data_IF_727465433756
#
_entry.id   IF_727465433756
#
_cell.length_a   1.000
_cell.length_b   1.000
_cell.length_c   1.000
_cell.angle_alpha   90.00
_cell.angle_beta   90.00
_cell.angle_gamma   90.00
#
_symmetry.space_group_name_H-M   'P 1'
#
loop_
_entity.id
_entity.type
_entity.pdbx_description
1 polymer ?
#
# COMPACT_ATOMS: atom_id res chain seq x y z
N UNK A 1 -17.08 -3.94 36.14
CA UNK A 1 -16.94 -4.16 34.67
C UNK A 1 -17.55 -3.51 33.65
N UNK A 2 -17.13 -2.77 32.49
CA UNK A 2 -18.29 -1.85 31.88
C UNK A 2 -19.04 -2.63 31.08
N UNK A 3 -20.48 -2.43 30.70
CA UNK A 3 -20.84 -3.53 29.54
C UNK A 3 -20.28 -3.73 28.07
N UNK A 4 -19.85 -2.99 27.87
CA UNK A 4 -18.56 -2.72 26.62
C UNK A 4 -17.77 -4.24 27.04
N UNK A 5 -16.88 -4.07 28.08
CA UNK A 5 -15.89 -5.14 27.98
C UNK A 5 -16.69 -6.86 28.01
N UNK A 6 -18.00 -6.94 28.82
CA UNK A 6 -18.88 -7.94 29.12
C UNK A 6 -18.84 -8.45 27.56
N UNK A 7 -19.28 -7.18 26.84
CA UNK A 7 -19.78 -7.83 25.45
C UNK A 7 -18.29 -8.34 24.61
N UNK A 8 -17.32 -7.42 24.79
CA UNK A 8 -16.53 -8.18 24.07
C UNK A 8 -15.86 -9.37 24.75
N UNK A 9 -15.95 -9.53 25.71
CA UNK A 9 -15.59 -10.76 26.57
C UNK A 9 -16.57 -12.13 26.07
N UNK A 10 -17.74 -11.97 26.22
CA UNK A 10 -18.60 -12.89 25.49
C UNK A 10 -18.78 -13.14 23.75
N UNK A 11 -18.46 -11.73 23.58
CA UNK A 11 -17.81 -12.16 21.71
C UNK A 11 -16.54 -12.97 21.50
N UNK A 12 -15.29 -12.57 22.12
CA UNK A 12 -14.23 -13.48 21.93
C UNK A 12 -15.06 -15.39 22.28
N UNK A 13 -15.44 -15.22 23.59
CA UNK A 13 -15.65 -16.64 23.72
C UNK A 13 -16.62 -17.51 22.40
N UNK A 14 -17.41 -16.66 22.38
CA UNK A 14 -18.66 -17.19 21.03
C UNK A 14 -17.53 -17.52 19.66
N UNK A 15 -16.60 -15.94 19.64
CA UNK A 15 -15.41 -16.80 18.75
C UNK A 15 -14.79 -17.58 18.75
N UNK A 16 -14.11 -17.87 19.77
CA UNK A 16 -13.52 -19.21 19.94
C UNK A 16 -14.03 -20.59 19.62
N UNK A 17 -15.13 -20.86 19.67
CA UNK A 17 -16.37 -21.38 19.78
C UNK A 17 -16.61 -21.92 18.38
N UNK A 18 -16.66 -21.26 17.41
CA UNK A 18 -17.53 -21.15 16.07
C UNK A 18 -16.02 -21.27 15.49
N UNK A 19 -14.81 -20.73 15.58
CA UNK A 19 -13.17 -20.64 14.87
C UNK A 19 -13.28 -22.92 15.28
N UNK A 20 -13.26 -22.63 16.44
CA UNK A 20 -12.98 -24.44 16.77
C UNK A 20 -13.61 -25.65 16.37
N UNK A 21 -14.85 -25.02 16.19
CA UNK A 21 -16.03 -26.10 15.07
C UNK A 21 -15.90 -26.06 13.95
N UNK A 22 -15.29 -24.98 13.19
CA UNK A 22 -15.12 -25.07 11.84
C UNK A 22 -13.75 -25.04 11.68
N UNK A 23 -12.88 -25.12 12.20
CA UNK A 23 -11.26 -26.17 12.20
C UNK A 23 -10.54 -26.20 13.74
N UNK A 24 -11.14 -27.93 13.41
CA UNK A 24 -10.53 -29.03 14.65
C UNK A 24 -9.14 -28.81 15.11
N UNK A 25 -8.65 -28.23 14.64
CA UNK A 25 -6.76 -28.68 14.12
C UNK A 25 -6.45 -26.77 15.05
N UNK A 26 -7.29 -26.28 15.42
CA UNK A 26 -7.18 -24.61 16.32
C UNK A 26 -7.33 -25.23 17.74
N UNK A 27 -6.17 -25.03 18.63
CA UNK A 27 -6.73 -25.18 19.85
C UNK A 27 -6.89 -23.97 20.47
N UNK A 28 -7.37 -24.08 22.09
CA UNK A 28 -7.34 -22.96 22.48
C UNK A 28 -5.96 -22.26 23.06
N UNK A 29 -4.83 -22.86 22.96
CA UNK A 29 -3.69 -22.81 23.17
C UNK A 29 -3.57 -21.22 22.23
N UNK A 30 -3.87 -22.24 20.68
CA UNK A 30 -3.17 -20.96 19.62
C UNK A 30 -3.91 -19.68 19.37
N UNK A 31 -5.35 -19.52 20.35
CA UNK A 31 -5.89 -18.55 20.37
C UNK A 31 -5.13 -17.49 20.94
N UNK A 32 -5.56 -18.03 22.69
CA UNK A 32 -4.62 -17.42 23.93
C UNK A 32 -2.96 -16.38 23.01
N UNK A 33 -2.38 -17.39 22.42
CA UNK A 33 -0.90 -17.21 21.55
C UNK A 33 -1.43 -15.98 20.49
N UNK A 34 -2.08 -16.10 20.27
CA UNK A 34 -2.71 -14.79 19.15
C UNK A 34 -2.96 -13.80 19.80
N UNK A 35 -3.65 -13.55 20.71
CA UNK A 35 -4.32 -12.48 21.66
C UNK A 35 -3.09 -12.01 22.00
N UNK A 36 -2.21 -12.87 23.11
CA UNK A 36 -0.85 -12.21 23.63
C UNK A 36 -0.50 -11.53 22.60
N UNK A 37 -0.08 -11.97 21.46
CA UNK A 37 0.55 -11.55 20.08
C UNK A 37 -0.21 -10.03 20.05
N UNK A 38 -1.03 -9.70 19.86
CA UNK A 38 -1.92 -8.33 19.41
C UNK A 38 -1.76 -7.77 20.74
N UNK A 39 -1.56 -8.15 22.09
CA UNK A 39 -1.85 -7.31 23.02
C UNK A 39 -0.40 -6.34 22.86
N UNK A 40 0.89 -7.77 22.74
CA UNK A 40 2.48 -7.37 23.03
C UNK A 40 3.00 -6.36 21.49
N UNK A 41 2.16 -6.77 20.32
CA UNK A 41 2.92 -5.98 19.23
C UNK A 41 1.97 -4.56 19.29
N UNK A 42 0.38 -4.29 20.00
CA UNK A 42 0.18 -3.06 19.87
C UNK A 42 0.36 -2.58 21.09
N UNK A 43 1.27 -3.18 21.90
CA UNK A 43 1.50 -2.11 23.12
C UNK A 43 3.38 -1.65 22.99
N UNK A 44 3.98 -2.42 22.13
CA UNK A 44 5.51 -2.31 21.40
C UNK A 44 5.13 -0.95 20.04
N UNK A 45 4.44 -1.13 19.67
CA UNK A 45 4.28 0.19 18.62
C UNK A 45 3.83 1.47 19.28
N UNK A 46 3.11 1.31 19.95
CA UNK A 46 2.59 2.46 20.96
C UNK A 46 3.80 3.08 21.74
N UNK A 47 4.95 2.02 22.63
CA UNK A 47 5.78 2.58 22.93
C UNK A 47 6.82 3.35 22.03
N UNK A 48 7.09 2.80 20.80
CA UNK A 48 7.89 3.07 20.16
C UNK A 48 7.35 4.43 19.46
N UNK A 49 6.08 4.86 19.27
CA UNK A 49 5.46 6.46 18.65
C UNK A 49 5.84 7.09 19.57
N UNK A 50 5.85 6.97 21.29
CA UNK A 50 6.28 8.03 22.09
C UNK A 50 7.66 7.39 23.06
N UNK A 51 8.47 6.66 22.15
CA UNK A 51 9.51 6.72 22.34
C UNK A 51 10.44 7.72 22.57
N UNK A 52 10.32 9.26 21.68
CA UNK A 52 11.33 10.58 22.37
C UNK A 52 10.19 11.34 23.18
N UNK A 53 9.46 11.07 23.89
CA UNK A 53 9.04 11.38 25.37
C UNK A 53 9.63 11.03 26.54
N UNK A 54 9.38 9.20 26.06
CA UNK A 54 9.59 8.43 26.86
C UNK A 54 11.43 8.79 27.12
N UNK A 55 12.37 9.12 26.12
CA UNK A 55 14.01 9.33 26.27
C UNK A 55 13.81 10.69 26.89
N UNK A 56 13.16 11.40 26.86
CA UNK A 56 12.63 13.37 27.69
C UNK A 56 11.92 12.71 29.00
N UNK A 57 11.85 11.67 29.49
CA UNK A 57 11.84 11.22 30.50
C UNK A 57 10.19 11.02 31.11
N UNK A 58 9.49 11.13 30.04
CA UNK A 58 7.71 10.93 30.45
C UNK A 58 7.95 9.30 30.51
N UNK A 59 7.55 9.48 31.54
CA UNK A 59 7.47 7.17 32.40
C UNK A 59 6.06 6.95 32.20
N UNK A 60 4.87 7.85 32.34
CA UNK A 60 3.50 7.61 31.95
C UNK A 60 3.20 6.34 30.64
N UNK A 61 3.38 6.40 29.56
CA UNK A 61 3.30 5.72 28.36
C UNK A 61 3.95 4.27 28.66
N UNK A 62 4.46 3.98 29.79
CA UNK A 62 5.12 2.95 30.56
C UNK A 62 3.91 1.97 31.14
N UNK A 63 2.99 2.66 31.51
CA UNK A 63 1.74 2.22 32.76
C UNK A 63 1.20 1.60 31.75
N UNK A 64 1.15 0.27 31.94
CA UNK A 64 -0.25 -0.42 31.01
C UNK A 64 -1.65 -0.36 31.18
N UNK A 65 -1.61 0.16 32.45
CA UNK A 65 -3.50 0.49 32.96
C UNK A 65 -3.75 1.91 32.79
N UNK A 66 -3.05 2.58 32.25
CA UNK A 66 -3.02 3.78 31.74
C UNK A 66 -3.80 3.54 30.20
N UNK A 67 -3.96 2.43 29.90
CA UNK A 67 -4.20 2.36 28.09
C UNK A 67 -3.00 2.42 27.53
N UNK A 68 -2.86 2.70 26.07
CA UNK A 68 -2.25 3.19 25.04
C UNK A 68 -1.48 1.89 24.40
N UNK A 69 -2.64 1.40 23.50
CA UNK A 69 -2.48 -0.01 22.34
C UNK A 69 -2.99 0.66 21.62
N UNK A 70 -1.95 0.60 20.52
CA UNK A 70 -2.25 1.02 18.99
C UNK A 70 -2.80 0.13 17.85
N UNK A 71 -3.62 0.62 17.33
CA UNK A 71 -4.37 -0.61 16.39
C UNK A 71 -3.49 -1.43 15.31
N UNK A 72 -2.59 -0.32 14.85
CA UNK A 72 -1.33 -0.99 13.81
C UNK A 72 -0.59 -1.94 14.42
N UNK A 73 -0.23 -1.67 15.51
CA UNK A 73 0.39 -3.02 16.52
C UNK A 73 -0.72 -4.07 16.74
N UNK A 74 -1.38 -4.02 16.79
CA UNK A 74 -2.61 -5.31 17.18
C UNK A 74 -2.75 -5.88 15.80
N UNK A 75 -2.89 -5.40 14.32
CA UNK A 75 -2.75 -6.17 13.03
C UNK A 75 -1.96 -6.43 12.65
N UNK A 76 -0.47 -5.91 13.32
CA UNK A 76 0.68 -6.88 12.54
C UNK A 76 0.62 -8.29 13.44
N UNK A 77 0.53 -7.79 15.25
CA UNK A 77 0.54 -8.84 16.11
C UNK A 77 -0.51 -10.23 15.68
N UNK A 78 -1.48 -9.81 15.19
CA UNK A 78 -2.79 -10.92 14.63
C UNK A 78 -2.00 -11.37 12.84
N UNK A 79 -1.36 -10.81 12.18
CA UNK A 79 -0.68 -11.39 10.85
C UNK A 79 0.24 -12.16 11.16
N UNK A 80 1.13 -11.63 12.24
CA UNK A 80 2.10 -12.88 12.58
C UNK A 80 1.77 -13.55 13.29
N UNK A 81 1.18 -13.67 14.58
CA UNK A 81 0.75 -14.76 15.02
C UNK A 81 -0.37 -16.00 14.04
N UNK A 82 -1.19 -15.54 13.05
CA UNK A 82 -1.53 -16.09 12.07
C UNK A 82 -0.67 -16.66 11.31
N UNK A 83 0.41 -16.40 11.24
CA UNK A 83 1.57 -16.81 10.04
C UNK A 83 2.20 -17.79 10.84
N UNK A 84 2.54 -17.41 12.10
CA UNK A 84 3.32 -18.72 12.82
C UNK A 84 2.15 -19.87 12.98
N UNK A 85 1.49 -19.73 13.79
CA UNK A 85 0.21 -20.76 13.79
C UNK A 85 -0.24 -21.94 12.70
N UNK A 86 -0.19 -20.82 11.37
CA UNK A 86 -0.43 -21.60 10.26
C UNK A 86 0.75 -22.38 9.94
N UNK A 87 2.33 -21.77 10.31
CA UNK A 87 3.04 -22.96 9.99
C UNK A 87 2.81 -24.05 10.89
N UNK A 88 3.11 -24.03 12.29
CA UNK A 88 3.08 -24.93 13.49
C UNK A 88 2.13 -25.99 13.28
N UNK A 89 0.92 -25.62 12.73
CA UNK A 89 -0.28 -26.38 12.62
C UNK A 89 -0.36 -27.18 11.42
N UNK A 90 0.61 -26.65 10.65
CA UNK A 90 0.57 -27.12 9.60
C UNK A 90 -1.03 -27.14 8.35
N UNK A 91 -1.41 -26.03 8.80
CA UNK A 91 -2.63 -25.44 8.05
C UNK A 91 -2.35 -24.16 7.24
N UNK A 92 -3.23 -24.51 5.76
CA UNK A 92 -2.94 -23.58 4.82
C UNK A 92 -3.29 -22.11 5.55
N UNK A 93 -2.23 -20.84 5.28
CA UNK A 93 -2.83 -19.32 5.98
C UNK A 93 -3.97 -19.27 5.29
N UNK A 94 -4.87 -19.16 4.18
CA UNK A 94 -5.64 -18.53 3.43
C UNK A 94 -6.52 -19.36 3.73
N UNK A 95 -6.72 -20.70 4.19
CA UNK A 95 -7.44 -21.54 5.39
C UNK A 95 -7.78 -20.98 6.31
N UNK A 96 -7.02 -20.95 7.15
CA UNK A 96 -7.05 -20.00 8.51
C UNK A 96 -7.33 -18.69 8.49
N UNK A 97 -7.08 -17.97 7.59
CA UNK A 97 -7.72 -16.44 7.41
C UNK A 97 -9.16 -16.65 6.88
N UNK A 98 -9.39 -17.20 6.28
CA UNK A 98 -10.92 -17.28 5.67
C UNK A 98 -11.67 -17.71 6.98
N UNK A 99 -11.05 -18.45 7.51
CA UNK A 99 -12.32 -19.12 9.07
C UNK A 99 -12.40 -18.07 10.00
N UNK A 100 -11.09 -17.22 10.24
CA UNK A 100 -11.66 -15.74 11.23
C UNK A 100 -11.99 -15.05 10.22
N UNK A 101 -12.08 -14.32 9.03
CA UNK A 101 -12.60 -13.46 8.45
C UNK A 101 -14.14 -13.64 8.08
N UNK A 102 -14.40 -14.63 8.14
CA UNK A 102 -16.17 -14.96 8.19
C UNK A 102 -16.62 -14.62 9.15
N UNK A 103 -16.01 -14.94 10.72
CA UNK A 103 -16.66 -14.42 11.99
C UNK A 103 -16.33 -13.55 12.37
N UNK A 104 -15.50 -12.50 11.91
CA UNK A 104 -14.87 -11.26 12.03
C UNK A 104 -16.23 -10.19 12.08
N UNK A 105 -16.93 -10.12 10.97
CA UNK A 105 -17.95 -9.50 10.88
C UNK A 105 -18.62 -9.19 12.19
N UNK A 106 -19.35 -10.84 12.27
CA UNK A 106 -19.85 -10.60 13.62
C UNK A 106 -19.60 -10.34 15.23
N UNK A 107 -18.40 -10.63 14.88
CA UNK A 107 -17.77 -9.97 16.17
C UNK A 107 -17.78 -8.42 16.28
N UNK A 108 -17.22 -7.46 15.09
CA UNK A 108 -17.50 -6.53 15.30
C UNK A 108 -18.95 -6.04 15.25
N UNK A 109 -19.66 -6.90 14.79
CA UNK A 109 -21.48 -6.19 14.57
C UNK A 109 -21.49 -6.28 16.23
N UNK A 110 -21.70 -7.19 17.53
CA UNK A 110 -21.73 -7.39 18.20
C UNK A 110 -20.97 -6.28 19.07
N UNK A 111 -19.75 -6.58 19.18
CA UNK A 111 -18.65 -5.40 19.68
C UNK A 111 -19.61 -3.88 19.58
N UNK A 112 -19.86 -3.54 18.33
CA UNK A 112 -20.13 -2.11 18.17
C UNK A 112 -21.57 -1.83 18.90
N UNK A 113 -22.46 -2.66 19.53
CA UNK A 113 -23.45 -2.41 20.33
C UNK A 113 -22.83 -1.97 21.66
N UNK A 114 -21.68 -2.22 22.14
CA UNK A 114 -21.13 -1.27 23.30
C UNK A 114 -20.76 0.11 23.09
N UNK A 115 -20.58 0.30 22.22
CA UNK A 115 -20.57 1.85 22.16
C UNK A 115 -21.44 2.45 22.14
N UNK A 116 -22.49 2.11 22.01
CA UNK A 116 -24.13 2.78 22.55
C UNK A 116 -23.68 3.33 23.71
N UNK A 117 -23.72 2.00 24.67
CA UNK A 117 -24.02 2.10 26.04
C UNK A 117 -22.56 2.87 26.57
N UNK A 118 -21.76 3.64 25.72
CA UNK A 118 -20.47 4.37 26.75
C UNK A 118 -20.77 5.89 25.77
N UNK A 119 -21.65 6.36 24.78
CA UNK A 119 -21.88 7.12 24.14
C UNK A 119 -20.84 7.39 23.63
N UNK A 120 -19.72 6.59 22.89
CA UNK A 120 -19.24 6.30 21.95
C UNK A 120 -19.48 6.21 20.56
N UNK A 121 -18.79 6.54 19.44
CA UNK A 121 -18.44 6.40 17.96
C UNK A 121 -19.72 6.64 17.44
N UNK A 122 -20.27 7.95 17.91
CA UNK A 122 -21.57 7.92 17.16
C UNK A 122 -20.57 9.34 15.94
N UNK A 123 -21.45 9.70 14.99
CA UNK A 123 -21.19 10.77 13.76
C UNK A 123 -21.60 11.92 14.12
N UNK A 124 -21.17 12.44 12.57
CA UNK A 124 -21.72 14.52 12.88
C UNK A 124 -23.18 14.23 13.03
N UNK A 125 -23.57 16.10 13.67
CA UNK A 125 -25.11 16.42 13.98
C UNK A 125 -26.04 15.43 12.80
N UNK A 126 -26.81 14.99 13.46
CA UNK A 126 -27.98 14.71 12.45
C UNK A 126 -29.65 14.75 12.94
N UNK A 127 -30.75 15.07 11.97
CA UNK A 127 -32.25 15.31 12.31
C UNK A 127 -32.48 14.37 11.75
N UNK A 128 -32.35 13.25 11.76
CA UNK A 128 -33.10 11.96 10.75
C UNK A 128 -33.54 11.49 12.57
N UNK A 129 -34.98 10.60 11.82
CA UNK A 129 -35.56 9.94 12.95
C UNK A 129 -35.05 8.81 13.61
N UNK A 130 -33.90 8.48 13.31
CA UNK A 130 -33.02 7.20 14.39
C UNK A 130 -31.85 7.90 14.72
N UNK A 131 -31.84 9.73 14.53
CA UNK A 131 -30.59 9.87 15.14
C UNK A 131 -30.61 9.86 16.59
N UNK A 132 -29.24 9.66 17.69
CA UNK A 132 -28.95 9.62 18.92
C UNK A 132 -28.70 10.85 19.78
N UNK A 133 -29.09 10.52 21.08
CA UNK A 133 -28.87 12.02 21.47
C UNK A 133 -27.55 11.47 22.61
N UNK A 134 -26.70 12.49 22.26
CA UNK A 134 -25.26 12.54 23.08
C UNK A 134 -25.44 13.20 24.59
N UNK A 135 -25.27 12.77 25.59
CA UNK A 135 -24.86 13.72 26.57
C UNK A 135 -23.69 15.15 26.45
N UNK A 136 -24.19 16.71 27.22
CA UNK A 136 -23.22 18.11 26.86
C UNK A 136 -21.81 17.30 27.03
N UNK A 137 -21.48 16.58 28.34
CA UNK A 137 -20.24 16.34 28.87
C UNK A 137 -19.24 14.82 28.27
N UNK A 138 -20.28 14.51 26.62
CA UNK A 138 -19.70 13.17 25.76
C UNK A 138 -19.28 13.51 24.55
N UNK A 139 -19.77 14.94 24.60
CA UNK A 139 -19.93 15.44 23.15
C UNK A 139 -18.51 16.13 22.79
N UNK A 140 -18.20 15.55 21.62
CA UNK A 140 -17.13 16.42 20.50
C UNK A 140 -16.92 18.22 20.98
N UNK A 141 -15.76 18.62 21.18
CA UNK A 141 -15.62 20.41 21.56
C UNK A 141 -16.80 20.90 20.34
N UNK A 142 -16.20 20.25 19.14
CA UNK A 142 -16.83 21.11 17.65
C UNK A 142 -18.24 21.16 17.96
N UNK A 143 -18.71 20.18 18.09
CA UNK A 143 -20.58 19.95 18.03
C UNK A 143 -21.26 20.25 18.97
N UNK A 144 -20.78 20.83 20.13
CA UNK A 144 -21.48 21.01 22.10
C UNK A 144 -22.91 21.52 21.56
N UNK A 145 -23.07 22.67 20.32
CA UNK A 145 -24.32 22.80 20.33
C UNK A 145 -25.24 21.91 19.57
N UNK A 146 -24.91 20.87 19.47
CA UNK A 146 -25.87 19.76 18.73
C UNK A 146 -26.04 18.67 19.47
N UNK A 147 -27.38 18.40 19.84
CA UNK A 147 -28.05 17.01 20.57
C UNK A 147 -28.14 15.58 20.40
N UNK A 148 -28.52 15.73 18.69
CA UNK A 148 -29.00 14.70 18.25
C UNK A 148 -27.44 14.43 17.16
N UNK A 149 -27.28 12.91 16.69
CA UNK A 149 -25.87 12.55 15.79
C UNK A 149 -26.11 11.44 15.02
N UNK A 150 -26.03 10.89 13.92
CA UNK A 150 -25.38 10.01 13.48
C UNK A 150 -25.08 8.84 14.10
N UNK A 151 -25.78 7.74 14.75
CA UNK A 151 -25.47 6.31 15.21
C UNK A 151 -24.58 5.48 14.36
N UNK A 152 -23.67 5.70 14.12
CA UNK A 152 -22.36 5.35 13.42
C UNK A 152 -21.96 4.14 13.76
N UNK A 153 -22.01 3.55 14.94
CA UNK A 153 -22.14 1.96 15.54
C UNK A 153 -22.92 1.54 15.52
N UNK A 154 -24.20 1.60 14.99
CA UNK A 154 -25.38 0.91 14.59
C UNK A 154 -25.39 0.93 13.35
N UNK A 155 -24.98 1.83 12.54
CA UNK A 155 -24.78 1.38 10.96
C UNK A 155 -23.85 0.53 10.83
N UNK A 156 -22.29 0.50 11.61
CA UNK A 156 -21.29 -0.56 11.77
C UNK A 156 -21.50 -1.79 11.69
N UNK A 157 -22.71 -1.80 12.85
CA UNK A 157 -23.10 -2.86 13.67
C UNK A 157 -24.20 -4.23 12.78
N UNK A 158 -24.75 -3.30 12.16
CA UNK A 158 -25.68 -3.83 11.12
C UNK A 158 -24.95 -4.05 9.77
N UNK A 159 -24.27 -3.33 9.61
CA UNK A 159 -23.37 -3.56 8.10
C UNK A 159 -22.38 -4.43 7.90
N UNK A 160 -22.22 -4.90 9.30
CA UNK A 160 -21.28 -6.25 9.74
C UNK A 160 -21.78 -7.37 9.84
N UNK A 161 -23.21 -6.86 10.57
CA UNK A 161 -24.12 -8.16 10.31
C UNK A 161 -24.62 -8.87 8.99
N UNK A 162 -24.62 -7.52 8.06
CA UNK A 162 -25.07 -8.31 6.97
C UNK A 162 -24.19 -8.77 6.39
N UNK A 163 -22.77 -8.17 6.42
CA UNK A 163 -21.24 -8.97 5.97
C UNK A 163 -21.45 -9.95 6.22
N UNK A 164 -21.24 -10.44 7.43
CA UNK A 164 -21.10 -11.90 8.41
C UNK A 164 -22.29 -12.68 7.50
N UNK A 165 -23.28 -12.24 6.95
CA UNK A 165 -24.26 -13.28 6.20
C UNK A 165 -23.91 -13.39 5.33
N UNK A 166 -23.60 -12.47 4.36
CA UNK A 166 -23.11 -12.71 3.30
C UNK A 166 -22.06 -13.57 3.18
N UNK A 167 -20.82 -13.72 3.86
CA UNK A 167 -19.52 -14.18 3.98
C UNK A 167 -19.94 -15.67 4.59
N UNK A 168 -21.07 -15.87 5.06
CA UNK A 168 -21.42 -17.13 5.59
C UNK A 168 -22.12 -17.81 4.44
N UNK A 169 -23.15 -17.01 3.83
CA UNK A 169 -23.46 -17.57 2.52
C UNK A 169 -22.60 -18.17 1.68
N UNK A 170 -21.39 -17.42 1.03
CA UNK A 170 -20.62 -17.77 0.37
C UNK A 170 -19.56 -18.89 0.47
N UNK A 171 -19.25 -19.12 1.87
CA UNK A 171 -18.79 -20.51 2.96
C UNK A 171 -19.08 -20.93 2.41
N UNK A 172 -20.33 -21.53 2.57
CA UNK A 172 -21.45 -22.89 2.51
C UNK A 172 -21.68 -23.05 0.83
N UNK A 173 -21.44 -22.35 -0.13
CA UNK A 173 -21.47 -22.46 -1.59
C UNK A 173 -20.20 -22.88 -2.41
N UNK A 174 -18.96 -22.09 -1.95
CA UNK A 174 -17.53 -21.90 -1.93
C UNK A 174 -16.74 -22.04 -1.38
N UNK A 175 -15.59 -23.82 -1.63
CA UNK A 175 -14.85 -24.09 -0.52
C UNK A 175 -13.33 -23.47 -1.26
N UNK A 176 -13.13 -22.54 -2.33
CA UNK A 176 -12.12 -21.85 -2.54
C UNK A 176 -11.10 -21.08 -1.24
N UNK A 177 -10.00 -22.05 -1.35
CA UNK A 177 -9.36 -20.99 -0.20
C UNK A 177 -8.66 -19.56 -0.38
N UNK A 178 -9.00 -18.53 0.51
CA UNK A 178 -8.57 -17.33 0.20
C UNK A 178 -9.76 -16.23 -0.36
N UNK A 179 -10.63 -17.11 -0.76
CA UNK A 179 -12.01 -16.42 -1.25
C UNK A 179 -12.67 -15.48 -0.09
N UNK A 180 -13.12 -16.15 1.03
CA UNK A 180 -13.76 -15.53 1.75
C UNK A 180 -12.79 -14.36 2.42
N UNK A 181 -11.49 -14.52 2.69
CA UNK A 181 -10.65 -13.58 2.89
C UNK A 181 -10.10 -11.99 2.01
N UNK A 182 -10.35 -12.81 0.66
CA UNK A 182 -10.49 -11.81 -0.23
C UNK A 182 -11.76 -10.67 -0.44
N UNK A 183 -12.80 -11.32 -0.27
CA UNK A 183 -14.20 -11.12 -0.43
C UNK A 183 -14.43 -10.19 1.34
N UNK A 184 -13.69 -10.35 1.91
CA UNK A 184 -14.12 -9.88 3.26
C UNK A 184 -13.43 -8.31 3.18
N UNK A 185 -12.08 -8.23 2.77
CA UNK A 185 -11.03 -7.07 2.14
C UNK A 185 -11.72 -6.06 1.83
N UNK A 186 -12.49 -6.99 0.22
CA UNK A 186 -12.84 -5.57 -0.57
C UNK A 186 -14.50 -5.40 0.32
N UNK A 187 -15.19 -6.06 0.62
CA UNK A 187 -16.52 -5.37 1.27
C UNK A 187 -16.12 -4.56 2.51
N UNK A 188 -15.82 -4.92 3.55
CA UNK A 188 -15.06 -3.94 4.69
C UNK A 188 -14.40 -2.95 4.65
N UNK A 189 -13.84 -3.23 2.96
CA UNK A 189 -13.25 -1.60 2.65
C UNK A 189 -14.68 -0.76 2.16
N UNK A 190 -15.56 -1.22 1.18
CA UNK A 190 -16.24 -0.44 0.74
C UNK A 190 -17.26 0.20 2.26
N UNK A 191 -17.49 -0.69 3.23
CA UNK A 191 -18.01 -0.68 4.53
C UNK A 191 -17.28 0.51 5.32
N UNK A 192 -16.20 0.67 5.06
CA UNK A 192 -15.48 1.52 6.30
C UNK A 192 -15.41 2.73 5.36
N UNK A 193 -15.08 2.80 4.04
CA UNK A 193 -15.04 4.29 3.13
C UNK A 193 -16.66 4.50 3.51
N UNK A 194 -17.56 4.05 3.69
CA UNK A 194 -19.03 4.47 3.27
C UNK A 194 -19.16 5.11 4.92
N UNK A 195 -19.11 4.23 6.03
CA UNK A 195 -19.13 4.47 7.66
C UNK A 195 -18.25 5.77 7.69
N UNK A 196 -17.58 5.73 6.79
CA UNK A 196 -16.50 7.04 7.56
C UNK A 196 -17.38 8.61 7.06
N UNK A 197 -17.92 8.46 5.89
CA UNK A 197 -18.65 9.89 5.47
C UNK A 197 -19.16 10.89 6.71
N UNK A 198 -19.90 9.70 7.89
CA UNK A 198 -20.46 9.77 8.70
C UNK A 198 -19.51 9.97 10.19
N UNK A 199 -18.37 9.91 10.18
CA UNK A 199 -17.50 9.87 11.18
C UNK A 199 -17.10 11.31 11.82
N UNK A 200 -16.86 11.61 12.66
CA UNK A 200 -16.07 12.28 13.80
C UNK A 200 -14.43 12.70 13.69
N UNK A 201 -14.25 11.40 14.33
CA UNK A 201 -13.16 11.13 14.63
C UNK A 201 -12.32 10.27 13.87
N UNK A 202 -11.57 11.25 13.48
CA UNK A 202 -10.44 11.36 11.93
C UNK A 202 -8.70 11.21 12.62
N UNK A 203 -8.26 9.85 12.02
CA UNK A 203 -6.94 10.01 12.26
C UNK A 203 -6.04 10.36 11.25
N UNK A 204 -5.09 10.93 11.49
CA UNK A 204 -4.38 11.18 10.08
C UNK A 204 -2.79 10.41 10.37
N UNK A 205 -2.18 9.80 9.50
CA UNK A 205 -1.13 8.89 9.07
C UNK A 205 -0.63 9.76 7.57
N UNK A 206 0.84 10.22 8.50
CA UNK A 206 1.27 10.69 6.82
C UNK A 206 0.67 11.91 6.19
N UNK A 207 -0.60 12.29 7.05
CA UNK A 207 -1.02 13.66 6.46
C UNK A 207 -2.84 13.47 5.58
N UNK A 208 -2.36 12.07 6.13
CA UNK A 208 -3.72 11.45 4.98
C UNK A 208 -4.68 10.88 6.01
N UNK A 209 -5.85 10.82 5.87
CA UNK A 209 -6.83 9.81 6.72
C UNK A 209 -6.51 8.66 6.78
N UNK A 210 -6.39 7.69 7.83
CA UNK A 210 -5.69 6.88 8.40
C UNK A 210 -6.66 5.29 7.95
N UNK A 211 -8.04 5.99 8.04
CA UNK A 211 -9.09 5.18 7.63
C UNK A 211 -9.13 4.85 6.03
N UNK A 212 -9.38 5.95 5.62
CA UNK A 212 -9.13 5.84 3.56
C UNK A 212 -7.83 5.04 3.26
N UNK A 213 -6.64 5.21 3.58
CA UNK A 213 -5.79 4.72 3.68
C UNK A 213 -5.47 3.25 3.89
N UNK A 214 -6.02 2.86 4.94
CA UNK A 214 -6.54 1.07 5.21
C UNK A 214 -7.75 0.69 4.20
N UNK A 215 -8.67 1.48 4.13
CA UNK A 215 -9.36 1.00 3.32
C UNK A 215 -9.18 0.93 1.88
N UNK A 216 -7.60 1.39 0.87
CA UNK A 216 -7.40 1.34 -0.24
C UNK A 216 -6.68 0.15 -0.24
N UNK A 217 -5.62 0.39 1.09
CA UNK A 217 -4.50 -1.18 1.30
C UNK A 217 -5.65 -2.14 0.82
N UNK A 218 -6.64 -2.00 1.81
CA UNK A 218 -7.53 -3.82 1.82
C UNK A 218 -8.33 -4.13 0.37
N UNK A 219 -8.90 -2.95 0.01
CA UNK A 219 -9.61 -2.95 -1.54
C UNK A 219 -8.80 -3.58 -2.41
N UNK A 220 -7.22 -3.36 -2.00
CA UNK A 220 -6.35 -3.42 -3.61
C UNK A 220 -5.84 -4.95 -2.96
N UNK A 221 -5.47 -5.31 -1.87
CA UNK A 221 -5.12 -6.70 -1.37
C UNK A 221 -5.90 -7.63 -1.98
N UNK A 222 -7.35 -6.97 -1.41
CA UNK A 222 -8.61 -8.22 -1.43
C UNK A 222 -8.80 -8.68 -2.92
N UNK A 223 -8.90 -7.40 -4.08
CA UNK A 223 -8.94 -7.35 -5.13
C UNK A 223 -7.70 -8.52 -5.58
N UNK A 224 -6.42 -8.00 -5.12
CA UNK A 224 -5.50 -9.17 -5.94
C UNK A 224 -5.86 -10.89 -5.24
N UNK A 225 -6.04 -10.51 -3.88
CA UNK A 225 -6.11 -11.86 -3.88
C UNK A 225 -6.97 -12.71 -4.45
N UNK A 226 -8.29 -12.33 -4.69
CA UNK A 226 -9.42 -12.60 -5.34
C UNK A 226 -8.71 -13.16 -6.66
N UNK A 227 -7.87 -11.93 -7.94
CA UNK A 227 -7.65 -12.38 -9.23
C UNK A 227 -6.45 -13.50 -9.41
N UNK A 228 -5.40 -13.71 -8.17
CA UNK A 228 -4.91 -15.03 -8.03
C UNK A 228 -5.61 -15.96 -7.62
N UNK A 229 -6.82 -16.18 -7.10
CA UNK A 229 -7.63 -17.68 -7.25
C UNK A 229 -8.17 -17.70 -7.71
N UNK A 230 -8.64 -16.60 -8.92
CA UNK A 230 -9.41 -17.00 -10.37
C UNK A 230 -8.59 -17.47 -11.52
N UNK A 231 -6.85 -17.43 -10.74
CA UNK A 231 -5.69 -17.94 -11.80
C UNK A 231 -5.82 -16.92 -12.88
N UNK A 232 -6.00 -15.79 -12.63
CA UNK A 232 -6.04 -14.58 -13.32
C UNK A 232 -4.65 -13.30 -13.54
N UNK A 233 -3.20 -14.39 -13.30
CA UNK A 233 -2.46 -14.53 -12.74
C UNK A 233 -1.64 -13.49 -14.35
N UNK A 234 -2.06 -13.76 -15.79
CA UNK A 234 -1.76 -12.87 -17.06
C UNK A 234 -2.22 -11.34 -16.76
N UNK A 235 -3.69 -11.25 -16.39
CA UNK A 235 -4.88 -10.24 -16.37
C UNK A 235 -3.73 -9.62 -15.43
N UNK A 236 -3.62 -10.03 -14.47
CA UNK A 236 -2.20 -9.20 -13.13
C UNK A 236 -0.92 -8.44 -13.65
N UNK A 237 -0.73 -9.56 -14.35
CA UNK A 237 1.01 -9.35 -14.72
C UNK A 237 0.67 -7.98 -16.14
N UNK A 238 -0.12 -8.16 -16.70
CA UNK A 238 -1.12 -6.82 -17.54
C UNK A 238 -0.88 -5.85 -17.32
N UNK A 239 -1.78 -5.73 -16.22
CA UNK A 239 -1.90 -4.62 -15.37
C UNK A 239 -0.87 -3.84 -14.81
N UNK A 240 0.08 -4.83 -14.07
CA UNK A 240 1.12 -4.41 -13.42
C UNK A 240 2.05 -3.65 -14.48
N UNK A 241 1.81 -4.77 -15.47
CA UNK A 241 3.29 -3.99 -16.68
C UNK A 241 2.77 -3.15 -16.98
N UNK A 242 1.76 -2.71 -17.39
CA UNK A 242 0.71 -1.19 -18.09
C UNK A 242 1.00 -0.31 -17.19
N UNK A 243 0.50 -0.05 -16.06
CA UNK A 243 0.14 0.88 -14.93
C UNK A 243 1.50 1.28 -14.54
N UNK A 244 2.25 0.48 -13.63
CA UNK A 244 3.56 0.65 -12.42
C UNK A 244 4.43 1.72 -13.21
N UNK A 245 5.31 1.14 -14.53
CA UNK A 245 6.46 2.17 -14.96
C UNK A 245 5.41 3.63 -15.12
N UNK A 246 4.84 3.71 -16.38
CA UNK A 246 4.30 4.98 -16.58
C UNK A 246 3.20 5.82 -15.43
N UNK A 247 3.05 5.31 -14.19
CA UNK A 247 2.45 6.09 -12.63
C UNK A 247 4.04 6.57 -12.39
N UNK A 248 5.18 6.18 -12.44
CA UNK A 248 6.70 6.12 -11.45
C UNK A 248 7.30 7.33 -12.55
N UNK A 249 6.71 7.41 -13.98
CA UNK A 249 7.46 8.77 -14.59
C UNK A 249 6.80 9.26 -14.99
N UNK A 250 5.10 9.51 -14.28
CA UNK A 250 4.93 10.58 -13.72
C UNK A 250 4.80 11.31 -12.67
N UNK A 251 4.80 10.43 -11.59
CA UNK A 251 5.49 10.42 -10.51
C UNK A 251 6.95 11.95 -10.42
N UNK A 252 7.47 10.91 -10.97
CA UNK A 252 9.11 11.45 -11.24
C UNK A 252 8.82 12.50 -12.31
N UNK A 253 7.93 12.88 -12.80
CA UNK A 253 8.27 14.38 -13.79
C UNK A 253 7.56 15.22 -12.94
N UNK A 254 6.26 14.75 -12.18
CA UNK A 254 6.01 16.23 -11.12
C UNK A 254 6.93 16.60 -10.14
N UNK A 255 7.14 15.18 -9.40
CA UNK A 255 8.51 15.76 -8.30
C UNK A 255 9.47 16.73 -8.92
N UNK A 256 9.94 16.63 -10.31
CA UNK A 256 11.09 17.30 -10.60
C UNK A 256 10.71 19.06 -10.74
N UNK A 257 9.18 19.11 -11.53
CA UNK A 257 8.50 20.68 -11.27
C UNK A 257 8.18 20.92 -9.78
N UNK A 258 7.91 19.98 -8.71
CA UNK A 258 7.71 20.67 -7.74
C UNK A 258 8.45 20.83 -6.77
N UNK A 259 9.76 20.33 -6.96
CA UNK A 259 10.96 20.28 -5.76
C UNK A 259 12.07 20.76 -6.35
N UNK A 260 12.34 21.29 -7.71
CA UNK A 260 13.64 21.66 -8.60
C UNK A 260 12.87 23.54 -8.77
N UNK A 261 13.43 24.59 -7.84
CA UNK A 261 12.92 25.79 -7.86
C UNK A 261 13.89 26.28 -9.31
N UNK A 262 13.62 26.46 -10.48
CA UNK A 262 14.35 27.13 -11.40
C UNK A 262 13.52 27.68 -12.43
N UNK A 263 14.14 28.29 -13.45
CA UNK A 263 12.79 29.39 -14.43
C UNK A 263 11.76 28.05 -15.23
N UNK A 264 10.22 28.92 -15.22
CA UNK A 264 9.34 27.73 -16.20
C UNK A 264 10.64 27.23 -17.21
N UNK A 265 10.91 27.94 -18.14
CA UNK A 265 11.07 27.43 -19.58
C UNK A 265 12.47 26.22 -19.30
N UNK A 266 12.83 26.05 -18.27
CA UNK A 266 13.96 25.02 -17.86
C UNK A 266 13.00 24.28 -17.50
N UNK A 267 12.30 24.67 -17.25
CA UNK A 267 11.23 23.17 -16.21
C UNK A 267 10.57 22.72 -17.52
N UNK A 268 10.13 23.18 -18.51
CA UNK A 268 9.29 23.04 -19.53
C UNK A 268 10.38 22.15 -20.75
N UNK A 269 11.71 22.35 -20.35
CA UNK A 269 12.95 21.80 -20.87
C UNK A 269 12.72 20.99 -20.62
N UNK A 270 13.03 20.35 -19.20
CA UNK A 270 13.54 19.24 -18.70
C UNK A 270 12.65 18.09 -18.77
N UNK A 271 11.28 18.49 -18.99
CA UNK A 271 9.58 17.61 -18.61
C UNK A 271 9.86 17.30 -20.32
N UNK A 272 10.32 18.56 -21.57
CA UNK A 272 10.15 17.55 -23.26
C UNK A 272 10.92 16.93 -23.07
N UNK A 273 12.83 17.15 -23.17
CA UNK A 273 13.63 16.27 -23.24
C UNK A 273 13.55 14.95 -22.59
N UNK A 274 13.40 15.07 -21.30
CA UNK A 274 13.26 13.88 -20.35
C UNK A 274 12.08 12.84 -20.67
N UNK A 275 10.79 13.09 -20.56
CA UNK A 275 9.68 12.14 -20.49
C UNK A 275 8.79 12.60 -22.13
N UNK A 276 8.80 13.92 -21.88
CA UNK A 276 7.34 13.59 -23.73
C UNK A 276 8.15 13.23 -24.91
N UNK A 277 9.26 14.31 -25.36
CA UNK A 277 9.84 13.65 -26.61
C UNK A 277 10.28 11.97 -26.84
N UNK A 278 10.89 11.43 -25.55
CA UNK A 278 10.83 10.08 -25.79
C UNK A 278 9.42 8.84 -25.66
N UNK A 279 8.71 9.55 -25.05
CA UNK A 279 7.39 9.13 -25.56
C UNK A 279 7.09 9.39 -26.78
N UNK A 280 6.90 10.13 -27.43
CA UNK A 280 6.50 10.54 -28.70
C UNK A 280 7.11 10.09 -29.95
N UNK A 281 8.73 9.96 -29.41
CA UNK A 281 9.70 9.32 -30.36
C UNK A 281 8.81 7.81 -30.37
N UNK A 282 8.83 7.49 -29.17
CA UNK A 282 8.79 5.49 -29.16
C UNK A 282 6.95 5.50 -29.89
N UNK A 283 6.06 6.27 -29.78
CA UNK A 283 4.74 6.47 -30.36
C UNK A 283 4.65 6.43 -31.61
N UNK A 284 5.81 7.60 -32.05
CA UNK A 284 6.54 7.33 -34.14
C UNK A 284 6.79 6.39 -34.52
N UNK A 285 7.75 6.00 -34.03
CA UNK A 285 8.52 4.32 -34.35
C UNK A 285 7.34 3.26 -34.00
N UNK A 286 5.96 3.46 -33.56
CA UNK A 286 4.97 2.53 -33.65
C UNK A 286 4.37 2.89 -34.99
N UNK A 287 3.69 4.03 -34.97
CA UNK A 287 2.96 4.36 -36.44
C UNK A 287 3.60 4.15 -37.60
N UNK A 288 4.78 4.45 -37.42
CA UNK A 288 5.89 3.56 -38.76
C UNK A 288 5.80 2.44 -38.77
N UNK A 289 5.57 1.91 -37.94
CA UNK A 289 5.99 0.30 -37.57
C UNK A 289 7.41 0.11 -38.17
N UNK A 290 8.67 0.60 -37.02
CA UNK A 290 9.49 1.19 -37.17
C UNK A 290 9.97 -0.32 -35.63
N UNK A 291 9.15 -0.51 -34.98
CA UNK A 291 8.89 -1.22 -33.65
C UNK A 291 7.41 -2.25 -33.71
N UNK A 292 7.92 -3.55 -33.30
CA UNK A 292 6.65 -4.27 -33.10
C UNK A 292 5.36 -3.96 -32.30
N UNK A 293 6.09 -3.23 -30.89
CA UNK A 293 5.29 -2.90 -30.24
C UNK A 293 5.85 -1.55 -29.49
N UNK A 294 4.55 -1.10 -28.97
CA UNK A 294 5.21 0.51 -27.88
C UNK A 294 5.82 -0.08 -26.91
N UNK A 295 6.44 -1.36 -26.25
CA UNK A 295 7.16 -1.75 -25.38
C UNK A 295 8.82 -2.35 -25.90
N UNK A 296 8.77 -2.13 -27.07
CA UNK A 296 9.83 -2.65 -27.70
C UNK A 296 10.47 -3.60 -27.07
N UNK A 297 9.66 -4.69 -27.66
CA UNK A 297 10.26 -6.19 -27.09
C UNK A 297 11.18 -6.94 -27.85
N UNK A 298 11.27 -6.69 -28.98
CA UNK A 298 12.88 -7.25 -29.63
C UNK A 298 13.80 -6.57 -29.55
N UNK A 299 14.63 -7.35 -29.07
CA UNK A 299 16.54 -6.34 -28.84
C UNK A 299 16.67 -5.81 -29.86
N UNK A 300 16.96 -6.05 -31.06
CA UNK A 300 17.28 -5.46 -32.47
C UNK A 300 16.96 -4.17 -33.03
N UNK A 301 15.36 -3.95 -32.14
CA UNK A 301 14.55 -2.30 -32.46
C UNK A 301 14.96 -1.65 -31.31
N UNK A 302 15.89 -1.55 -29.57
CA UNK A 302 15.88 -0.78 -29.31
C UNK A 302 17.22 0.43 -29.40
N UNK A 303 18.49 -0.38 -30.27
CA UNK A 303 19.43 0.62 -30.31
C UNK A 303 18.76 1.84 -31.57
N UNK A 304 18.07 1.98 -32.14
CA UNK A 304 17.53 2.94 -33.23
C UNK A 304 17.29 4.04 -31.83
N UNK A 305 16.40 3.64 -30.80
CA UNK A 305 15.13 4.17 -29.76
C UNK A 305 16.60 4.65 -29.09
N UNK A 306 17.70 3.94 -28.52
CA UNK A 306 18.42 4.66 -27.73
C UNK A 306 19.45 5.70 -28.14
N UNK A 307 19.32 5.71 -29.31
CA UNK A 307 19.84 6.68 -30.37
C UNK A 307 19.50 7.96 -30.31
N UNK A 308 18.38 8.07 -30.37
CA UNK A 308 17.32 8.83 -30.53
C UNK A 308 17.53 9.90 -29.07
N UNK A 309 17.08 8.77 -28.02
CA UNK A 309 16.52 9.51 -26.53
C UNK A 309 18.13 10.04 -26.16
N UNK A 310 19.62 9.40 -26.44
CA UNK A 310 20.51 9.78 -25.96
C UNK A 310 20.89 11.48 -26.36
N UNK A 311 20.67 12.05 -27.21
CA UNK A 311 21.19 13.31 -27.99
C UNK A 311 20.06 13.84 -26.48
N UNK A 312 18.63 13.77 -26.63
CA UNK A 312 17.65 14.58 -25.73
C UNK A 312 18.06 14.67 -24.08
N UNK A 313 18.51 13.51 -24.00
CA UNK A 313 19.42 13.35 -22.17
C UNK A 313 20.59 13.94 -22.32
N UNK A 314 21.28 14.21 -23.24
CA UNK A 314 22.71 15.13 -22.88
C UNK A 314 22.34 16.22 -23.31
N UNK A 315 21.74 16.54 -23.92
CA UNK A 315 21.22 18.59 -24.14
C UNK A 315 20.54 18.72 -22.29
N UNK A 316 19.57 17.57 -21.89
CA UNK A 316 19.15 17.87 -20.61
C UNK A 316 20.81 18.36 -19.45
N UNK A 317 21.54 17.12 -20.04
CA UNK A 317 22.80 17.21 -18.78
C UNK A 317 23.25 18.46 -19.32
N UNK A 318 23.56 19.00 -20.32
CA UNK A 318 23.93 20.10 -20.77
C UNK A 318 22.78 21.15 -20.18
N UNK A 319 22.05 21.77 -20.24
CA UNK A 319 21.23 22.32 -19.39
C UNK A 319 21.25 22.58 -17.67
N UNK A 320 21.68 21.46 -17.11
CA UNK A 320 21.77 21.43 -15.81
C UNK A 320 23.33 21.87 -15.48
N UNK A 321 24.19 21.48 -16.38
CA UNK A 321 25.41 22.31 -16.11
C UNK A 321 25.30 24.01 -16.17
N UNK A 322 24.74 24.47 -17.56
CA UNK A 322 24.32 25.94 -17.53
C UNK A 322 23.86 26.88 -16.15
N UNK A 323 22.99 26.00 -15.40
CA UNK A 323 21.89 26.16 -14.49
C UNK A 323 22.64 26.07 -12.90
N UNK A 324 23.57 25.47 -13.15
CA UNK A 324 24.57 25.16 -12.07
C UNK A 324 24.04 24.73 -11.17
N UNK A 325 22.91 23.27 -11.18
CA UNK A 325 21.96 22.95 -10.23
C UNK A 325 22.73 21.88 -10.16
N UNK A 326 23.64 20.82 -8.82
CA UNK A 326 23.93 20.15 -8.72
C UNK A 326 22.94 18.74 -8.62
N UNK A 327 22.01 18.80 -8.20
CA UNK A 327 20.74 17.63 -8.59
C UNK A 327 20.39 17.62 -9.52
N UNK A 328 20.07 18.45 -10.23
CA UNK A 328 20.04 17.90 -11.85
C UNK A 328 21.29 17.26 -12.38
N UNK A 329 22.41 18.07 -12.38
CA UNK A 329 23.46 17.33 -13.22
C UNK A 329 23.87 16.11 -12.66
N UNK A 330 23.20 15.46 -11.26
CA UNK A 330 23.65 14.06 -10.65
C UNK A 330 22.23 13.38 -11.35
N UNK A 331 21.32 14.02 -11.34
CA UNK A 331 20.04 13.38 -11.95
C UNK A 331 20.69 12.89 -13.88
N UNK A 332 20.81 13.87 -14.10
CA UNK A 332 21.10 13.33 -15.99
C UNK A 332 22.30 12.93 -15.92
N UNK A 333 23.21 13.05 -15.31
CA UNK A 333 24.41 12.16 -15.58
C UNK A 333 24.42 10.79 -15.37
N UNK A 334 23.53 10.42 -14.16
CA UNK A 334 23.21 8.98 -13.99
C UNK A 334 21.99 8.60 -15.26
N UNK A 335 21.38 9.38 -15.25
CA UNK A 335 20.41 8.91 -16.71
C UNK A 335 21.44 8.62 -17.97
N UNK A 336 22.14 9.76 -18.42
CA UNK A 336 23.14 9.43 -19.50
C UNK A 336 23.81 8.31 -19.48
N UNK A 337 24.42 8.16 -18.50
CA UNK A 337 25.24 6.84 -18.51
C UNK A 337 24.83 5.41 -18.24
N UNK A 338 23.58 5.76 -17.71
CA UNK A 338 22.97 4.07 -17.80
C UNK A 338 22.48 3.95 -19.27
N UNK A 339 21.72 5.05 -19.82
CA UNK A 339 21.36 4.68 -21.11
C UNK A 339 22.38 4.49 -22.22
N UNK A 340 23.56 4.95 -21.69
CA UNK A 340 24.72 5.10 -22.72
C UNK A 340 25.19 3.50 -22.49
N UNK A 341 25.44 3.09 -21.39
CA UNK A 341 25.59 1.72 -21.34
C UNK A 341 24.50 0.38 -21.45
N UNK A 342 23.41 0.75 -21.48
CA UNK A 342 22.37 0.37 -21.66
C UNK A 342 21.94 0.01 -23.19
N UNK A 343 22.24 0.31 -23.85
CA UNK A 343 22.66 0.52 -25.44
C UNK A 343 23.76 0.06 -25.80
N UNK A 344 24.98 0.02 -25.17
CA UNK A 344 26.00 -1.03 -25.27
C UNK A 344 25.57 -2.72 -25.38
N UNK A 345 25.22 -2.19 -24.02
CA UNK A 345 24.76 -3.79 -23.72
C UNK A 345 23.58 -4.48 -24.22
N UNK A 346 22.98 -3.66 -25.16
CA UNK A 346 21.48 -3.90 -25.81
C UNK A 346 22.18 -4.66 -27.16
N UNK A 347 23.52 -4.05 -27.76
CA UNK A 347 23.91 -4.96 -28.75
C UNK A 347 23.74 -6.31 -28.57
N UNK A 348 24.69 -6.59 -27.33
CA UNK A 348 25.22 -8.09 -26.93
C UNK A 348 23.91 -8.87 -26.59
N UNK A 349 23.33 -8.50 -25.16
CA UNK A 349 22.46 -8.70 -24.02
C UNK A 349 20.92 -8.09 -23.99
N UNK A 350 19.74 -8.49 -24.54
CA UNK A 350 18.60 -8.52 -23.54
C UNK A 350 18.24 -7.79 -22.35
N UNK A 351 18.27 -6.82 -21.97
CA UNK A 351 18.41 -6.28 -20.61
C UNK A 351 16.73 -5.87 -20.47
N UNK A 352 16.03 -5.88 -19.19
CA UNK A 352 14.79 -5.11 -19.23
C UNK A 352 14.61 -3.97 -18.93
N UNK A 353 14.38 -3.14 -20.25
CA UNK A 353 14.63 -1.51 -20.23
C UNK A 353 13.22 -1.40 -18.84
N UNK A 354 12.43 -1.80 -18.92
CA UNK A 354 11.13 -1.49 -18.00
C UNK A 354 11.55 -1.47 -16.35
N UNK A 355 12.56 -2.22 -15.87
CA UNK A 355 13.39 -2.40 -14.91
C UNK A 355 14.39 -1.22 -14.90
N UNK A 356 15.07 -1.15 -15.80
CA UNK A 356 16.04 0.19 -15.76
C UNK A 356 15.05 1.08 -15.29
N UNK A 357 14.21 1.89 -16.32
CA UNK A 357 13.48 3.04 -15.89
C UNK A 357 12.25 3.26 -14.62
N UNK A 358 12.03 1.95 -13.85
CA UNK A 358 11.38 2.22 -12.70
C UNK A 358 11.96 2.41 -11.76
N UNK A 359 13.64 1.59 -12.27
CA UNK A 359 14.33 1.82 -10.48
C UNK A 359 15.04 3.68 -10.62
N UNK A 360 15.40 3.91 -11.67
CA UNK A 360 15.76 5.34 -11.77
C UNK A 360 14.56 6.44 -11.47
N UNK A 361 13.57 6.07 -11.98
CA UNK A 361 12.24 6.75 -11.39
C UNK A 361 11.84 6.54 -9.73
N UNK A 362 12.31 5.47 -9.34
CA UNK A 362 12.24 5.22 -8.19
C UNK A 362 13.02 6.08 -7.16
N UNK A 363 14.59 6.18 -7.73
CA UNK A 363 15.89 6.52 -6.77
C UNK A 363 15.50 8.02 -7.32
N UNK A 364 15.38 8.63 -8.30
CA UNK A 364 15.13 10.33 -8.66
C UNK A 364 13.43 10.74 -7.69
N UNK A 365 12.57 10.03 -7.27
CA UNK A 365 11.68 10.55 -6.33
C UNK A 365 12.41 10.28 -4.92
N UNK A 366 13.13 9.24 -4.87
CA UNK A 366 13.63 9.25 -3.53
C UNK A 366 14.77 10.29 -3.31
N UNK A 367 15.56 10.68 -4.12
CA UNK A 367 16.19 11.76 -4.13
C UNK A 367 15.84 13.31 -4.05
N UNK A 368 14.68 13.46 -4.54
CA UNK A 368 14.02 14.87 -5.09
C UNK A 368 13.77 15.19 -3.60
N UNK A 369 13.06 14.53 -2.94
CA UNK A 369 11.45 14.67 -1.87
C UNK A 369 12.26 14.32 -0.76
N UNK A 370 13.25 12.97 -0.52
CA UNK A 370 14.05 12.73 0.73
C UNK A 370 13.25 12.51 2.12
N UNK A 371 12.16 11.83 1.88
CA UNK A 371 11.15 11.54 2.84
C UNK A 371 10.86 10.09 2.87
N UNK A 372 10.40 9.72 4.07
CA UNK A 372 10.88 7.89 4.66
C UNK A 372 9.50 7.18 3.67
N UNK A 373 8.30 7.76 3.81
CA UNK A 373 7.45 6.92 2.73
C UNK A 373 7.78 6.89 1.44
N UNK A 374 8.39 7.79 0.92
CA UNK A 374 8.50 7.13 -0.43
C UNK A 374 9.50 6.32 -1.06
N UNK A 375 10.15 5.68 -0.02
CA UNK A 375 10.77 4.56 0.35
C UNK A 375 9.93 3.07 -0.05
N UNK A 376 8.51 3.38 0.02
CA UNK A 376 7.44 2.59 0.09
C UNK A 376 7.53 2.01 -1.88
N UNK A 377 7.96 2.81 -2.91
CA UNK A 377 7.90 2.98 -4.26
C UNK A 377 8.65 1.27 -4.74
N UNK A 378 9.94 0.74 -3.61
CA UNK A 378 10.77 -0.26 -3.83
C UNK A 378 9.83 -1.47 -3.87
N UNK A 379 8.30 -1.12 -3.22
CA UNK A 379 8.00 -2.44 -3.63
C UNK A 379 6.97 -2.44 -5.05
N UNK A 380 7.15 -1.72 -5.88
CA UNK A 380 6.93 -1.70 -7.17
C UNK A 380 7.43 -2.69 -7.95
N UNK A 381 9.32 -2.96 -7.66
CA UNK A 381 10.18 -3.38 -8.37
C UNK A 381 10.14 -4.88 -8.53
N UNK A 382 9.95 -5.67 -7.41
CA UNK A 382 9.03 -7.10 -7.19
C UNK A 382 7.83 -7.24 -8.28
N UNK A 383 7.27 -7.20 -8.00
CA UNK A 383 5.66 -6.47 -8.69
C UNK A 383 6.03 -6.31 -10.04
N UNK A 384 6.80 -4.98 -10.67
CA UNK A 384 7.21 -5.10 -11.93
C UNK A 384 8.00 -5.66 -12.31
N UNK A 385 9.01 -6.78 -11.88
CA UNK A 385 9.99 -7.58 -12.34
C UNK A 385 9.19 -9.27 -12.15
N UNK A 386 7.96 -9.42 -11.19
CA UNK A 386 6.87 -10.76 -11.22
C UNK A 386 6.34 -10.77 -12.82
N UNK A 387 5.69 -9.30 -12.99
CA UNK A 387 4.54 -9.14 -14.37
C UNK A 387 6.02 -9.72 -15.56
N UNK A 388 6.74 -9.23 -15.74
CA UNK A 388 7.76 -9.75 -16.65
C UNK A 388 8.14 -11.11 -16.61
N UNK A 389 8.25 -11.58 -15.76
CA UNK A 389 8.43 -13.63 -15.78
C UNK A 389 7.32 -13.75 -16.31
N UNK A 390 6.11 -13.31 -15.51
CA UNK A 390 4.80 -14.04 -15.73
C UNK A 390 4.10 -13.90 -17.18
N UNK A 391 4.37 -13.06 -17.87
CA UNK A 391 4.08 -12.46 -19.03
C UNK A 391 4.96 -13.19 -20.46
N UNK A 392 6.25 -13.87 -19.84
CA UNK A 392 7.05 -14.52 -20.36
C UNK A 392 8.08 -13.26 -21.42
N UNK A 393 7.94 -11.97 -21.03
CA UNK A 393 8.73 -10.91 -21.55
C UNK A 393 10.42 -10.86 -21.45
N UNK A 394 10.49 -11.27 -20.17
CA UNK A 394 12.27 -11.46 -19.88
C UNK A 394 12.25 -12.41 -19.37
N UNK A 395 13.80 -12.91 -19.24
CA UNK A 395 14.14 -14.14 -18.28
C UNK A 395 14.68 -13.41 -16.50
N UNK A 396 14.70 -14.44 -15.79
CA UNK A 396 15.39 -13.81 -14.49
C UNK A 396 16.60 -13.11 -14.29
N UNK A 397 17.43 -13.61 -15.26
CA UNK A 397 18.60 -12.60 -15.72
C UNK A 397 18.69 -11.11 -16.15
N UNK A 398 17.38 -11.20 -16.99
CA UNK A 398 17.31 -10.09 -17.79
C UNK A 398 16.50 -9.08 -17.18
N UNK A 399 15.53 -9.48 -16.26
CA UNK A 399 15.38 -8.49 -14.92
C UNK A 399 16.03 -8.26 -14.12
N UNK A 400 16.92 -9.16 -13.30
CA UNK A 400 18.12 -9.15 -12.48
C UNK A 400 19.00 -7.95 -13.44
N UNK A 401 19.45 -7.69 -14.46
CA UNK A 401 20.27 -7.27 -14.95
C UNK A 401 19.85 -6.01 -15.56
N UNK A 402 18.24 -5.34 -15.15
CA UNK A 402 17.88 -3.96 -15.69
C UNK A 402 17.49 -3.71 -14.71
N UNK A 403 17.88 -4.41 -13.08
CA UNK A 403 17.74 -3.64 -11.86
C UNK A 403 19.58 -3.75 -11.44
N UNK A 404 20.10 -4.13 -11.79
CA UNK A 404 21.55 -4.40 -11.57
C UNK A 404 22.27 -2.87 -12.33
N UNK A 405 22.23 -2.40 -13.58
CA UNK A 405 22.55 -1.76 -14.32
C UNK A 405 22.14 0.25 -13.44
N UNK A 406 21.23 0.55 -13.61
CA UNK A 406 21.13 1.75 -13.12
C UNK A 406 21.65 2.00 -11.33
N UNK A 407 21.84 0.40 -10.61
CA UNK A 407 22.15 0.61 -9.26
C UNK A 407 23.58 1.04 -8.92
N UNK A 408 24.31 0.25 -9.88
CA UNK A 408 25.70 0.07 -10.19
C UNK A 408 26.17 1.84 -10.71
N UNK A 409 25.56 2.22 -11.81
CA UNK A 409 25.55 3.59 -12.52
C UNK A 409 25.42 4.35 -11.42
N UNK A 410 24.22 4.84 -10.50
CA UNK A 410 23.73 5.39 -9.12
C UNK A 410 24.85 5.27 -8.49
N UNK A 411 25.41 4.60 -7.80
CA UNK A 411 26.26 4.09 -6.73
C UNK A 411 27.70 5.04 -7.47
N UNK A 412 28.14 4.65 -8.51
CA UNK A 412 29.55 5.08 -9.45
C UNK A 412 29.09 6.49 -9.06
N UNK A 413 28.41 7.04 -9.85
CA UNK A 413 27.95 9.05 -9.81
C UNK A 413 28.13 9.26 -8.29
N UNK A 414 27.19 8.90 -7.35
CA UNK A 414 27.33 8.86 -5.60
C UNK A 414 28.76 8.61 -5.07
N UNK A 415 29.35 7.85 -5.39
CA UNK A 415 31.05 8.23 -5.17
C UNK A 415 31.78 9.31 -5.95
N UNK A 416 31.80 8.97 -7.07
CA UNK A 416 32.47 9.99 -7.85
C UNK A 416 31.71 11.42 -7.28
N UNK A 417 30.66 12.09 -7.29
CA UNK A 417 30.35 13.50 -6.58
C UNK A 417 30.69 13.58 -5.22
N UNK A 418 31.33 12.82 -4.39
CA UNK A 418 31.56 12.83 -3.07
C UNK A 418 33.43 13.11 -2.84
N UNK A 419 34.00 12.49 -4.08
CA UNK A 419 35.31 13.04 -4.14
C UNK A 419 35.47 14.64 -4.88
#
# INVERSE_FOLDING_TARGET
>A
MSLYGTLIGITVVIGVELLKEKNKKILYLDILFLLFLILISSRVLFLLHNIEGIRAGIIRPLYIWEGGLTFYGALVGLLLGLYIISKYRKIDFFSLTDTILLYLPLFHSIGRLGNYFNNELYGKPSNLPWAISIPLEQRDLNYLEYSHFHPVFLYESVLNLFHFLLLLHLSKRYTKKGLITSIYLISYASIRLFTNIFRIDKGYILGIESSYMLSIISLLTGILILLIIMKKKELLAKLFSRILPPVLVLLTSVSIVLKIDIPLHYQISFLLLTFILPILITLIFRIFNITSNLTVSKREERPKLFLLFLPCLLTALYLSFELQNPLLIQIYSVLNLTFLLGLVITFYWKISFHMIISVLMIFFTILLWNLPFIYLLLISLPLIGWSRLQLERHSIKQVIGGVLLPIFVIVLILVVSRL
#
